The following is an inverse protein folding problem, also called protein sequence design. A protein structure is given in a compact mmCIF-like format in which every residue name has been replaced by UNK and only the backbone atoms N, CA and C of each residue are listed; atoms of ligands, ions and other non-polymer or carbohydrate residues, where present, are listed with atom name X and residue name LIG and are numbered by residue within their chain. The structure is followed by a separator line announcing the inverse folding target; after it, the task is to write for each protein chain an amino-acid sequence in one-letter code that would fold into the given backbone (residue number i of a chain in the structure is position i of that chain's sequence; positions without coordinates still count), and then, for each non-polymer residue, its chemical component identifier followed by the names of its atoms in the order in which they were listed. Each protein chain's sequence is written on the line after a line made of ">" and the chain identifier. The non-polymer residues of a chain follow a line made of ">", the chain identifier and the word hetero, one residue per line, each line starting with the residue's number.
data_IF_039524169843
#
_entry.id   IF_039524169843
#
_cell.length_a   1.000
_cell.length_b   1.000
_cell.length_c   1.000
_cell.angle_alpha   90.00
_cell.angle_beta   90.00
_cell.angle_gamma   90.00
#
_symmetry.space_group_name_H-M   'P 1'
#
loop_
_entity.id
_entity.type
_entity.pdbx_description
1 polymer ?
#
# COMPACT_ATOMS: atom_id res chain seq x y z
N UNK A 1 34.34 33.72 27.14
CA UNK A 1 34.26 32.37 28.41
C UNK A 1 33.17 31.70 28.16
N UNK A 2 33.19 30.12 27.49
CA UNK A 2 32.04 29.30 27.24
C UNK A 2 31.73 28.32 28.14
N UNK A 3 30.63 27.95 28.62
CA UNK A 3 30.33 27.43 29.79
C UNK A 3 29.04 26.03 29.56
N UNK A 4 29.28 24.82 30.20
CA UNK A 4 28.31 24.00 29.84
C UNK A 4 27.12 23.18 31.02
N UNK A 5 26.50 23.24 31.21
CA UNK A 5 25.80 22.81 32.07
C UNK A 5 26.20 21.29 32.47
N UNK A 6 26.45 20.62 33.72
CA UNK A 6 26.58 19.39 33.69
C UNK A 6 25.56 18.68 34.17
N UNK A 7 24.36 18.07 34.12
CA UNK A 7 23.48 17.74 34.27
C UNK A 7 22.99 16.34 35.58
N UNK A 8 24.29 15.96 35.50
CA UNK A 8 24.32 15.21 36.93
C UNK A 8 25.15 15.73 38.26
N UNK A 9 26.35 16.98 37.60
CA UNK A 9 26.64 17.66 39.30
C UNK A 9 25.93 18.78 39.64
N UNK A 10 24.81 19.44 38.57
CA UNK A 10 23.99 20.19 38.51
C UNK A 10 24.73 21.61 38.83
N UNK A 11 26.45 21.53 38.70
CA UNK A 11 27.27 23.07 38.03
C UNK A 11 27.38 23.66 36.71
N UNK A 12 27.48 24.68 36.37
CA UNK A 12 28.01 24.82 35.31
C UNK A 12 29.87 25.14 35.31
N UNK A 13 30.50 24.20 34.54
CA UNK A 13 31.77 24.10 34.18
C UNK A 13 32.00 24.76 32.93
N UNK A 14 33.65 25.22 32.67
CA UNK A 14 34.00 25.91 31.70
C UNK A 14 34.10 25.03 30.66
N UNK A 15 33.79 25.42 29.11
CA UNK A 15 33.65 24.95 28.06
C UNK A 15 34.50 25.73 26.82
N UNK A 16 34.56 24.83 25.84
CA UNK A 16 35.33 25.83 24.73
C UNK A 16 34.15 26.31 23.76
N UNK A 17 34.20 26.65 22.46
CA UNK A 17 33.01 27.39 22.14
C UNK A 17 32.38 26.16 21.01
N UNK A 18 32.55 24.90 21.26
CA UNK A 18 31.36 23.89 20.80
C UNK A 18 30.81 23.38 21.54
N UNK A 19 30.88 24.54 22.77
CA UNK A 19 29.44 23.76 23.91
C UNK A 19 28.50 24.15 23.27
N UNK A 20 27.99 24.97 22.31
CA UNK A 20 26.56 25.25 21.50
C UNK A 20 26.36 24.31 20.67
N UNK A 21 26.28 22.98 20.67
CA UNK A 21 25.91 22.40 19.67
C UNK A 21 24.98 21.12 20.65
N UNK A 22 24.08 21.17 20.73
CA UNK A 22 22.82 20.36 21.67
C UNK A 22 23.18 18.98 21.04
N UNK A 23 23.57 18.19 21.69
CA UNK A 23 23.47 16.74 21.59
C UNK A 23 22.44 15.70 20.78
N UNK A 24 22.56 15.30 19.33
CA UNK A 24 21.94 15.34 18.75
C UNK A 24 21.25 15.60 17.49
N UNK A 25 22.00 16.79 17.29
CA UNK A 25 21.81 17.90 16.17
C UNK A 25 22.99 18.24 15.50
N UNK A 26 23.49 17.24 14.70
CA UNK A 26 24.57 17.32 13.72
C UNK A 26 23.76 18.56 12.46
N UNK A 27 24.69 19.90 12.44
CA UNK A 27 24.10 20.77 11.03
C UNK A 27 24.63 20.03 9.91
N UNK A 28 23.78 19.96 9.15
CA UNK A 28 24.15 19.30 7.67
C UNK A 28 24.60 18.05 7.38
N UNK A 29 23.65 16.53 7.86
CA UNK A 29 23.04 15.62 7.16
C UNK A 29 21.71 15.90 6.24
N UNK A 30 22.13 15.95 4.68
CA UNK A 30 21.46 15.70 3.80
C UNK A 30 19.92 14.79 4.17
N UNK A 31 18.84 15.26 3.75
CA UNK A 31 17.86 14.31 3.77
C UNK A 31 17.75 13.49 3.38
N UNK A 32 18.35 12.47 3.82
CA UNK A 32 18.61 10.73 3.62
C UNK A 32 17.01 10.24 3.93
N UNK A 33 15.99 10.13 2.71
CA UNK A 33 14.59 10.26 3.17
C UNK A 33 14.67 8.56 4.03
N UNK A 34 13.70 8.51 5.34
CA UNK A 34 13.76 7.52 6.16
C UNK A 34 14.01 6.54 5.18
N UNK A 35 14.71 5.26 5.55
CA UNK A 35 14.35 4.01 5.08
C UNK A 35 12.62 3.51 5.50
N UNK A 36 11.86 2.48 4.18
CA UNK A 36 10.63 2.35 4.58
C UNK A 36 10.35 1.33 5.55
N UNK A 37 9.76 1.68 6.52
CA UNK A 37 9.92 0.93 7.88
C UNK A 37 9.35 -0.42 7.76
N UNK A 38 8.05 -0.76 6.86
CA UNK A 38 7.44 -1.93 6.21
C UNK A 38 8.33 -3.18 6.38
N UNK A 39 9.59 -3.15 5.36
CA UNK A 39 10.18 -3.99 4.41
C UNK A 39 11.38 -4.44 5.66
N UNK A 40 11.54 -4.00 6.75
CA UNK A 40 12.79 -4.82 7.29
C UNK A 40 12.10 -5.70 8.85
N UNK A 41 12.83 -7.15 8.03
CA UNK A 41 12.19 -7.90 9.19
C UNK A 41 13.19 -8.36 11.05
N UNK A 42 11.70 -8.08 11.43
CA UNK A 42 11.94 -7.66 13.21
C UNK A 42 13.55 -9.00 13.53
N UNK A 43 13.11 -9.88 12.13
CA UNK A 43 13.77 -11.62 13.32
C UNK A 43 15.19 -11.67 12.40
N UNK A 44 15.78 -11.89 13.47
CA UNK A 44 17.21 -12.58 13.69
C UNK A 44 17.56 -13.70 12.15
N UNK A 45 18.22 -12.85 11.23
CA UNK A 45 19.00 -13.47 9.96
C UNK A 45 19.12 -14.93 9.99
N UNK A 46 18.94 -15.97 10.94
CA UNK A 46 19.21 -17.38 10.65
C UNK A 46 17.45 -17.91 9.71
N UNK A 47 16.61 -17.43 9.80
CA UNK A 47 15.19 -18.14 9.52
C UNK A 47 14.87 -17.13 8.17
N UNK A 48 15.64 -15.81 7.92
CA UNK A 48 14.70 -15.32 6.70
C UNK A 48 14.85 -15.60 5.56
N UNK A 49 15.74 -16.68 5.39
CA UNK A 49 16.21 -16.86 4.15
C UNK A 49 15.11 -17.94 2.74
N UNK A 50 14.91 -18.80 4.23
CA UNK A 50 13.65 -19.64 3.58
C UNK A 50 12.12 -18.89 3.33
N UNK A 51 12.07 -18.08 4.46
CA UNK A 51 10.28 -17.48 4.38
C UNK A 51 10.73 -16.43 2.99
N UNK A 52 11.65 -15.51 2.95
CA UNK A 52 11.97 -14.66 1.63
C UNK A 52 11.30 -15.54 0.25
N UNK A 53 11.76 -16.43 0.24
CA UNK A 53 11.45 -17.68 -1.19
C UNK A 53 10.30 -17.98 -1.30
N UNK A 54 9.46 -18.01 -0.59
CA UNK A 54 7.95 -17.99 -0.07
C UNK A 54 7.25 -17.53 -0.43
N UNK A 55 7.41 -16.15 -0.22
CA UNK A 55 6.81 -15.19 -0.17
C UNK A 55 6.40 -13.77 -1.58
N UNK A 56 7.45 -14.27 -2.78
CA UNK A 56 7.71 -13.95 -4.13
C UNK A 56 7.88 -12.51 -3.63
N UNK A 57 8.33 -12.49 -4.88
CA UNK A 57 9.16 -10.36 -5.00
C UNK A 57 7.50 -9.81 -5.07
N UNK A 58 8.16 -8.80 -3.75
CA UNK A 58 7.11 -7.76 -3.93
C UNK A 58 6.33 -6.80 -5.17
N UNK A 59 5.19 -6.95 -5.87
CA UNK A 59 4.36 -6.60 -7.01
C UNK A 59 3.63 -4.72 -6.46
N UNK A 60 3.35 -4.63 -5.31
CA UNK A 60 3.04 -3.83 -4.82
C UNK A 60 2.58 -2.19 -5.55
N UNK A 61 4.15 -2.15 -5.50
CA UNK A 61 4.56 -0.79 -6.08
C UNK A 61 3.82 -0.37 -7.38
N UNK A 62 4.18 -1.79 -8.10
CA UNK A 62 4.20 -1.49 -9.99
C UNK A 62 2.44 -1.75 -10.07
N UNK A 63 1.47 -2.34 -9.29
CA UNK A 63 0.07 -2.85 -9.25
C UNK A 63 -0.33 -1.30 -8.93
N UNK A 64 0.46 -0.33 -7.71
CA UNK A 64 -0.08 0.91 -7.54
C UNK A 64 0.39 2.33 -8.56
N UNK A 65 1.60 1.70 -9.45
CA UNK A 65 1.76 2.23 -10.46
C UNK A 65 0.45 2.44 -11.72
N UNK A 66 -0.06 1.52 -11.76
CA UNK A 66 -1.09 0.63 -13.13
C UNK A 66 -2.02 1.49 -12.31
N UNK A 67 -2.66 1.68 -10.89
CA UNK A 67 -4.12 1.66 -10.95
C UNK A 67 -3.85 3.23 -10.61
N UNK A 68 -2.85 4.04 -9.94
CA UNK A 68 -2.90 5.48 -9.70
C UNK A 68 -2.32 6.35 -11.26
N UNK A 69 -2.12 5.85 -11.89
CA UNK A 69 -1.92 6.73 -13.86
C UNK A 69 -3.82 7.24 -13.85
N UNK A 70 -2.98 8.58 -14.13
CA UNK A 70 -3.92 9.28 -14.36
C UNK A 70 -4.21 9.53 -16.20
N UNK A 71 -5.30 8.12 -16.85
CA UNK A 71 -5.46 8.16 -17.92
C UNK A 71 -7.21 8.57 -17.77
N UNK A 72 -7.37 8.75 -16.92
CA UNK A 72 -8.94 8.62 -16.85
C UNK A 72 -9.93 7.21 -16.76
N UNK A 73 -9.31 6.18 -16.89
CA UNK A 73 -9.95 5.10 -17.06
C UNK A 73 -10.54 4.77 -15.83
N UNK A 74 -11.71 4.21 -15.58
CA UNK A 74 -12.71 4.06 -14.23
C UNK A 74 -11.89 2.37 -13.94
N UNK A 75 -12.00 2.40 -12.19
CA UNK A 75 -11.13 1.61 -11.57
C UNK A 75 -11.21 0.18 -12.04
N UNK A 76 -12.70 -0.33 -12.48
CA UNK A 76 -12.87 -1.60 -12.54
C UNK A 76 -12.86 -1.97 -14.33
N UNK A 77 -12.41 -1.21 -15.33
CA UNK A 77 -11.46 -1.29 -16.12
C UNK A 77 -9.83 -1.24 -16.26
N UNK A 78 -9.45 -0.66 -15.02
CA UNK A 78 -8.39 0.07 -15.29
C UNK A 78 -7.34 -1.46 -15.38
N UNK A 79 -7.34 -2.68 -14.93
CA UNK A 79 -6.97 -3.79 -15.09
C UNK A 79 -6.47 -4.49 -16.91
N UNK A 80 -7.34 -3.75 -17.15
CA UNK A 80 -7.26 -3.48 -18.99
C UNK A 80 -7.88 -4.65 -19.71
N UNK A 81 -7.65 -4.85 -20.57
CA UNK A 81 -8.44 -6.25 -21.46
C UNK A 81 -9.38 -7.31 -20.52
N UNK A 82 -8.70 -7.93 -19.66
CA UNK A 82 -9.55 -8.88 -19.09
C UNK A 82 -10.31 -8.18 -17.99
N UNK A 83 -10.69 -7.00 -17.71
CA UNK A 83 -11.68 -6.28 -16.91
C UNK A 83 -13.04 -6.50 -18.27
N UNK A 84 -11.97 -6.13 -19.13
CA UNK A 84 -13.66 -5.64 -20.21
C UNK A 84 -13.84 -6.48 -20.49
N UNK A 85 -13.37 -7.62 -20.84
CA UNK A 85 -13.33 -8.58 -21.22
C UNK A 85 -14.76 -9.51 -20.16
N UNK A 86 -14.28 -9.69 -18.91
CA UNK A 86 -15.29 -9.70 -17.73
C UNK A 86 -16.36 -9.49 -17.71
N UNK A 87 -16.36 -7.86 -17.72
CA UNK A 87 -17.34 -6.89 -17.97
C UNK A 87 -18.56 -7.33 -18.83
N UNK A 88 -18.10 -7.54 -20.40
CA UNK A 88 -18.78 -7.61 -21.50
C UNK A 88 -19.78 -9.24 -21.29
N UNK A 89 -18.97 -9.65 -20.54
CA UNK A 89 -19.81 -11.48 -20.40
C UNK A 89 -20.75 -11.71 -19.12
N UNK A 90 -19.92 -10.40 -17.82
CA UNK A 90 -21.03 -10.69 -17.20
C UNK A 90 -22.04 -9.68 -17.85
N UNK A 91 -22.30 -8.99 -17.86
CA UNK A 91 -23.54 -7.88 -18.70
C UNK A 91 -24.05 -8.81 -19.71
N UNK A 92 -23.38 -9.56 -20.45
CA UNK A 92 -24.08 -10.52 -21.47
C UNK A 92 -25.05 -11.20 -20.50
N UNK A 93 -24.57 -12.49 -19.63
CA UNK A 93 -25.13 -12.94 -18.65
C UNK A 93 -26.48 -12.39 -18.00
N UNK A 94 -25.95 -11.07 -17.71
CA UNK A 94 -27.32 -10.74 -16.91
C UNK A 94 -28.53 -10.31 -17.55
N UNK A 95 -28.08 -9.71 -18.75
CA UNK A 95 -29.18 -9.28 -19.40
C UNK A 95 -29.56 -10.55 -19.80
N UNK A 96 -28.89 -11.59 -20.78
CA UNK A 96 -29.98 -12.79 -20.79
C UNK A 96 -30.57 -13.75 -19.60
N UNK A 97 -30.13 -13.67 -18.59
CA UNK A 97 -31.03 -13.97 -17.47
C UNK A 97 -32.03 -13.46 -17.07
N UNK A 98 -31.94 -11.84 -17.05
CA UNK A 98 -32.92 -11.38 -17.07
C UNK A 98 -34.07 -11.58 -17.94
N UNK A 99 -33.49 -11.63 -19.09
CA UNK A 99 -34.70 -11.95 -20.26
C UNK A 99 -35.33 -13.48 -20.06
N UNK A 100 -34.36 -14.32 -19.71
CA UNK A 100 -34.47 -15.54 -19.10
C UNK A 100 -36.14 -15.67 -18.07
N UNK A 101 -35.79 -14.54 -17.39
CA UNK A 101 -36.27 -14.80 -15.91
C UNK A 101 -37.73 -14.30 -16.35
N UNK A 102 -37.97 -13.27 -17.06
CA UNK A 102 -39.19 -12.86 -17.49
C UNK A 102 -39.57 -14.33 -18.67
N UNK A 103 -39.41 -14.78 -19.55
CA UNK A 103 -39.90 -15.27 -20.04
C UNK A 103 -40.50 -16.72 -19.16
N UNK A 104 -39.40 -16.86 -17.93
CA UNK A 104 -39.92 -18.12 -17.29
C UNK A 104 -41.58 -17.75 -16.34
N UNK A 105 -41.46 -16.06 -15.92
CA UNK A 105 -41.96 -15.62 -15.27
C UNK A 105 -43.30 -15.49 -15.97
N UNK A 106 -43.52 -15.40 -17.30
CA UNK A 106 -44.46 -15.13 -18.58
C UNK A 106 -45.38 -16.27 -18.26
N UNK A 107 -44.41 -17.62 -18.76
CA UNK A 107 -45.25 -19.30 -18.69
C UNK A 107 -45.87 -19.23 -16.77
N UNK A 108 -44.81 -19.01 -16.53
CA UNK A 108 -45.47 -19.31 -14.91
C UNK A 108 -46.55 -18.33 -14.27
N UNK A 109 -47.05 -17.42 -14.73
CA UNK A 109 -48.06 -16.62 -14.51
C UNK A 109 -49.48 -17.05 -15.32
N UNK A 110 -49.36 -18.23 -16.56
CA UNK A 110 -50.08 -18.66 -17.66
C UNK A 110 -51.10 -19.83 -16.53
N UNK A 111 -52.28 -19.72 -16.43
CA UNK A 111 -52.89 -21.10 -15.53
C UNK A 111 -52.86 -22.19 -16.21
N UNK A 112 -51.98 -22.94 -15.57
CA UNK A 112 -51.37 -24.39 -16.19
C UNK A 112 -52.77 -25.49 -15.90
N UNK A 113 -53.65 -26.04 -16.80
CA UNK A 113 -54.96 -26.70 -16.60
C UNK A 113 -53.79 -28.32 -16.54
N UNK A 114 -53.87 -29.34 -15.27
CA UNK A 114 -53.41 -30.11 -14.71
C UNK A 114 -54.04 -30.99 -14.98
#
# INVERSE_FOLDING_TARGET
>A
MYYKFNGITQRLTGATANAYTPQGLRPAVPPVSPPVIFASPTKLVSEAGSQVQYLGVNKVPDLQRLFQRSDGVPVHLKGGLIDKLLYRTTMGLTIGGALYCLVALYFAAQPSNK
#
